data_IF_534901723371
#
_entry.id   IF_534901723371
#
_cell.length_a   1.000
_cell.length_b   1.000
_cell.length_c   1.000
_cell.angle_alpha   90.00
_cell.angle_beta   90.00
_cell.angle_gamma   90.00
#
_symmetry.space_group_name_H-M   'P 1'
#
loop_
_entity.id
_entity.type
_entity.pdbx_description
1 polymer ?
#
# COMPACT_ATOMS: atom_id res chain seq x y z
N UNK A 1 -37.78 -41.08 -12.85
CA UNK A 1 -37.42 -40.03 -11.66
C UNK A 1 -36.01 -39.30 -12.12
N UNK A 2 -35.84 -38.60 -12.62
CA UNK A 2 -34.65 -38.01 -13.44
C UNK A 2 -33.58 -37.23 -12.13
N UNK A 3 -32.51 -37.73 -12.05
CA UNK A 3 -31.51 -36.96 -10.92
C UNK A 3 -30.84 -36.17 -11.83
N UNK A 4 -31.17 -34.92 -11.61
CA UNK A 4 -31.15 -33.44 -12.50
C UNK A 4 -29.41 -33.21 -11.12
N UNK A 5 -28.11 -33.62 -11.43
CA UNK A 5 -27.27 -33.36 -10.79
C UNK A 5 -26.34 -31.99 -11.63
N UNK A 6 -27.01 -30.88 -10.79
CA UNK A 6 -26.35 -29.59 -11.05
C UNK A 6 -25.20 -29.69 -10.91
N UNK A 7 -24.10 -29.19 -11.82
CA UNK A 7 -22.58 -28.72 -10.90
C UNK A 7 -23.18 -27.17 -11.03
N UNK A 8 -22.96 -27.12 -9.49
CA UNK A 8 -22.68 -25.91 -9.04
C UNK A 8 -21.15 -25.33 -8.89
N UNK A 9 -20.43 -25.53 -9.99
CA UNK A 9 -19.50 -24.71 -9.91
C UNK A 9 -19.25 -22.78 -9.60
N UNK A 10 -19.13 -22.92 -8.26
CA UNK A 10 -19.18 -21.41 -7.89
C UNK A 10 -18.60 -21.80 -6.22
N UNK A 11 -17.25 -21.07 -5.79
CA UNK A 11 -16.82 -19.82 -6.32
C UNK A 11 -15.25 -20.32 -6.48
N UNK A 12 -14.31 -20.05 -6.84
CA UNK A 12 -12.78 -19.91 -6.74
C UNK A 12 -12.61 -18.91 -5.64
N UNK A 13 -12.25 -19.69 -4.55
CA UNK A 13 -11.84 -18.69 -3.19
C UNK A 13 -10.87 -17.68 -4.17
N UNK A 14 -11.19 -16.44 -4.69
CA UNK A 14 -10.08 -15.31 -4.91
C UNK A 14 -9.72 -15.10 -3.75
N UNK A 15 -8.34 -16.05 -3.45
CA UNK A 15 -7.36 -15.88 -2.87
C UNK A 15 -6.49 -14.08 -3.08
N UNK A 16 -7.38 -13.13 -2.46
CA UNK A 16 -6.84 -12.03 -2.84
C UNK A 16 -5.03 -11.96 -2.97
N UNK A 17 -4.40 -11.91 -4.04
CA UNK A 17 -3.18 -11.50 -4.63
C UNK A 17 -2.71 -10.20 -4.25
N UNK A 18 -1.89 -9.87 -3.31
CA UNK A 18 -1.18 -8.73 -3.24
C UNK A 18 -0.20 -8.45 -4.69
N UNK A 19 -0.44 -7.75 -5.44
CA UNK A 19 -0.11 -7.21 -6.62
C UNK A 19 0.91 -6.55 -6.50
N UNK A 20 2.37 -6.27 -6.85
CA UNK A 20 3.26 -5.20 -6.57
C UNK A 20 2.56 -4.23 -7.21
N UNK A 21 3.22 -3.15 -6.42
CA UNK A 21 2.97 -1.56 -6.71
C UNK A 21 3.51 -1.29 -8.51
N UNK A 22 4.40 -2.06 -8.91
CA UNK A 22 4.52 -1.81 -10.06
C UNK A 22 3.38 -2.32 -11.26
N UNK A 23 2.95 -3.25 -10.97
CA UNK A 23 1.76 -4.44 -11.52
C UNK A 23 0.49 -3.91 -11.49
N UNK A 24 0.31 -2.65 -10.00
CA UNK A 24 -0.86 -1.82 -9.85
C UNK A 24 -1.04 -0.52 -10.84
N UNK A 25 0.32 -0.32 -10.90
CA UNK A 25 0.76 0.71 -12.21
C UNK A 25 0.32 0.72 -13.56
N UNK A 26 0.89 -0.52 -13.96
CA UNK A 26 0.81 -0.61 -15.38
C UNK A 26 -0.21 -0.75 -15.77
N UNK A 27 -1.49 -1.65 -14.92
CA UNK A 27 -2.88 -1.44 -15.00
C UNK A 27 -3.48 -0.42 -15.35
N UNK A 28 -3.14 0.83 -14.67
CA UNK A 28 -3.79 2.03 -13.69
C UNK A 28 -3.21 3.22 -14.48
N UNK A 29 -1.90 3.09 -15.25
CA UNK A 29 -1.29 4.52 -15.84
C UNK A 29 -0.60 4.54 -17.27
N UNK A 30 -0.61 5.94 -17.81
CA UNK A 30 -0.47 5.67 -19.07
C UNK A 30 1.17 5.49 -19.52
N UNK A 31 1.20 4.42 -20.33
CA UNK A 31 3.11 4.25 -20.89
C UNK A 31 4.26 5.55 -20.23
N UNK A 32 3.95 6.18 -21.04
CA UNK A 32 4.58 7.78 -20.76
C UNK A 32 5.22 7.92 -18.96
N UNK A 33 3.95 7.99 -18.77
CA UNK A 33 4.43 8.01 -17.12
C UNK A 33 4.84 6.87 -16.43
N UNK A 34 4.45 5.46 -17.04
CA UNK A 34 5.23 4.62 -16.19
C UNK A 34 6.56 4.20 -16.33
N UNK A 35 7.26 4.68 -17.75
CA UNK A 35 8.93 4.97 -17.87
C UNK A 35 9.50 6.10 -16.94
N UNK A 36 8.80 7.12 -16.22
CA UNK A 36 9.17 8.06 -15.30
C UNK A 36 9.29 7.42 -14.09
N UNK A 37 8.92 6.58 -13.91
CA UNK A 37 8.78 5.08 -12.53
C UNK A 37 9.77 4.74 -12.51
N UNK A 38 9.82 4.67 -13.64
CA UNK A 38 11.05 3.43 -13.76
C UNK A 38 12.46 4.24 -13.33
N UNK A 39 12.61 5.16 -13.19
CA UNK A 39 13.88 6.07 -12.56
C UNK A 39 13.18 5.85 -10.91
N UNK A 40 12.60 5.35 -10.89
CA UNK A 40 12.89 5.57 -9.48
C UNK A 40 13.59 4.19 -8.38
N UNK A 41 14.17 3.21 -9.36
CA UNK A 41 14.77 2.19 -9.21
C UNK A 41 13.98 1.12 -8.26
N UNK A 42 14.70 -0.39 -8.24
CA UNK A 42 14.13 -1.20 -7.45
C UNK A 42 14.07 -1.10 -5.86
N UNK A 43 14.60 -0.72 -5.08
CA UNK A 43 14.50 -0.19 -4.12
C UNK A 43 13.59 0.74 -3.57
N UNK A 44 12.91 1.85 -4.56
CA UNK A 44 12.09 1.96 -4.24
C UNK A 44 10.99 1.33 -4.09
N UNK A 45 10.41 0.68 -5.56
CA UNK A 45 9.09 -0.05 -5.43
C UNK A 45 9.19 -1.30 -4.64
N UNK A 46 10.58 -1.89 -4.27
CA UNK A 46 10.74 -3.05 -2.97
C UNK A 46 10.31 -2.23 -1.74
N UNK A 47 10.71 -1.16 -1.38
CA UNK A 47 9.85 -0.23 0.00
C UNK A 47 8.43 0.09 0.19
N UNK A 48 8.11 0.20 -1.43
CA UNK A 48 6.27 0.41 -1.30
C UNK A 48 5.79 -0.92 -1.20
N UNK A 49 5.94 -1.94 -1.97
CA UNK A 49 5.49 -3.50 -1.47
C UNK A 49 5.75 -3.99 0.02
N UNK A 50 7.03 -3.56 0.39
CA UNK A 50 7.16 -4.17 1.65
C UNK A 50 6.47 -3.42 2.97
N UNK A 51 6.81 -2.23 2.63
CA UNK A 51 5.68 -1.61 3.70
C UNK A 51 4.46 -1.60 3.52
N UNK A 52 3.69 -1.54 2.55
CA UNK A 52 2.18 -1.27 2.35
C UNK A 52 1.70 -3.21 2.53
N UNK A 53 2.58 -4.35 2.23
CA UNK A 53 2.18 -5.54 2.62
C UNK A 53 2.12 -5.51 4.57
N UNK A 54 3.34 -4.60 4.99
CA UNK A 54 2.79 -4.52 6.51
C UNK A 54 1.57 -4.33 7.31
N UNK A 55 1.41 -2.98 6.56
CA UNK A 55 0.54 -2.17 6.67
C UNK A 55 -1.15 -3.10 6.27
N UNK A 56 -1.32 -3.51 5.56
CA UNK A 56 -1.84 -4.14 5.05
C UNK A 56 -2.44 -5.40 5.74
N UNK A 57 -1.47 -6.11 6.46
CA UNK A 57 -1.73 -7.45 7.29
C UNK A 57 -2.31 -6.88 8.67
N UNK A 58 -1.41 -5.70 8.91
CA UNK A 58 -1.80 -5.00 10.46
C UNK A 58 -3.38 -4.03 10.58
N UNK A 59 -3.85 -3.91 9.13
CA UNK A 59 -4.99 -3.08 8.97
C UNK A 59 -6.01 -3.81 7.96
N UNK A 60 -5.91 -5.22 7.89
CA UNK A 60 -6.48 -6.12 7.30
C UNK A 60 -8.20 -5.99 7.31
N UNK A 61 -8.76 -5.27 9.03
CA UNK A 61 -9.97 -5.40 9.05
C UNK A 61 -10.64 -4.18 8.88
N UNK A 62 -9.82 -3.40 8.89
CA UNK A 62 -10.27 -1.30 8.26
C UNK A 62 -10.43 -1.90 6.80
N UNK A 63 -10.39 -3.07 6.15
CA UNK A 63 -11.27 -3.38 4.76
C UNK A 63 -12.65 -2.52 4.69
N UNK A 64 -13.31 -3.33 5.73
CA UNK A 64 -14.89 -3.53 5.50
C UNK A 64 -15.07 -2.10 6.40
N UNK A 65 -14.35 -1.25 7.33
CA UNK A 65 -14.79 -0.45 7.79
C UNK A 65 -14.53 0.42 6.93
N UNK A 66 -13.89 0.99 5.95
CA UNK A 66 -13.43 1.94 4.91
C UNK A 66 -14.59 1.49 3.69
N UNK A 67 -15.24 0.26 3.91
CA UNK A 67 -16.44 -0.06 2.51
C UNK A 67 -15.78 0.04 1.45
N UNK A 68 -14.16 -0.60 1.83
CA UNK A 68 -13.32 -1.20 0.52
C UNK A 68 -13.33 -2.27 0.03
N UNK A 69 -12.86 -2.49 -1.13
CA UNK A 69 -12.50 -4.32 -1.64
C UNK A 69 -11.00 -4.41 -1.03
N UNK A 70 -10.69 -5.65 -0.89
CA UNK A 70 -9.41 -5.92 -0.49
C UNK A 70 -8.36 -5.37 -1.22
N UNK A 71 -8.74 -5.36 -3.06
CA UNK A 71 -7.42 -4.94 -4.13
C UNK A 71 -7.76 -3.16 -3.77
N UNK A 72 -8.73 -2.47 -3.85
CA UNK A 72 -8.98 -1.42 -3.57
C UNK A 72 -8.00 -0.27 -2.27
N UNK A 73 -8.53 -1.63 -1.14
CA UNK A 73 -7.55 -0.96 0.05
C UNK A 73 -6.10 -1.06 0.12
N UNK A 74 -5.92 -2.08 -0.73
CA UNK A 74 -4.20 -2.58 -0.53
C UNK A 74 -3.89 -1.31 -2.00
N UNK A 75 -4.36 -1.13 -3.18
CA UNK A 75 -4.11 0.38 -3.76
C UNK A 75 -3.78 1.47 -3.22
N UNK A 76 -4.81 1.96 -1.82
CA UNK A 76 -4.63 2.84 -1.51
C UNK A 76 -3.36 2.83 -0.70
N UNK A 77 -3.53 1.90 0.18
CA UNK A 77 -2.23 1.46 1.35
C UNK A 77 -0.66 2.10 0.21
N UNK A 78 -0.45 0.96 -0.63
CA UNK A 78 0.32 1.58 -1.86
C UNK A 78 0.57 2.59 -2.26
N UNK A 79 -0.56 3.83 -2.64
CA UNK A 79 -0.43 5.04 -2.74
C UNK A 79 -0.22 6.04 -1.36
N UNK A 80 -0.64 5.83 -0.64
CA UNK A 80 -0.01 6.30 1.07
C UNK A 80 1.94 6.30 0.94
N UNK A 81 1.93 5.15 0.83
CA UNK A 81 3.58 4.73 1.47
C UNK A 81 3.82 5.05 -0.08
N UNK A 82 3.73 5.34 -0.83
CA UNK A 82 4.45 6.09 -1.88
C UNK A 82 4.41 7.99 -1.44
N UNK A 83 3.28 8.44 -1.41
CA UNK A 83 3.35 9.55 -0.90
C UNK A 83 4.15 9.82 0.52
N UNK A 84 4.43 8.77 1.71
CA UNK A 84 4.99 9.16 2.65
C UNK A 84 6.80 8.70 2.41
N UNK A 85 7.13 7.92 1.43
CA UNK A 85 8.27 7.63 1.28
C UNK A 85 8.78 9.47 0.40
N UNK A 86 8.41 9.54 -0.38
CA UNK A 86 8.46 10.90 -0.93
C UNK A 86 8.78 12.30 -0.39
N UNK A 87 7.76 12.03 1.07
CA UNK A 87 7.25 13.21 1.95
C UNK A 87 8.96 12.81 3.27
N UNK A 88 9.65 11.63 3.26
CA UNK A 88 10.62 12.03 4.04
C UNK A 88 11.84 12.03 2.81
N UNK A 89 11.58 11.96 2.05
CA UNK A 89 13.00 12.41 1.22
C UNK A 89 13.09 13.24 1.09
N UNK A 90 12.32 14.43 1.58
CA UNK A 90 12.62 15.79 1.56
C UNK A 90 12.65 16.43 0.08
N UNK A 91 13.00 16.04 -0.83
CA UNK A 91 13.35 16.23 -2.31
C UNK A 91 13.74 15.15 -3.33
N UNK A 92 12.72 15.25 -4.60
CA UNK A 92 12.92 14.34 -5.20
C UNK A 92 14.19 13.70 -5.90
N UNK A 93 15.46 14.63 -5.96
CA UNK A 93 16.73 14.00 -5.77
C UNK A 93 17.51 13.27 -4.90
N UNK A 94 16.80 13.10 -3.78
CA UNK A 94 17.26 12.26 -2.16
C UNK A 94 16.28 11.12 -2.38
N UNK A 95 15.27 11.31 -2.60
CA UNK A 95 14.75 9.97 -3.25
C UNK A 95 15.15 8.76 -3.25
N UNK A 96 15.84 8.36 -4.31
CA UNK A 96 16.48 7.56 -4.46
C UNK A 96 17.94 6.78 -3.74
N UNK A 97 18.66 8.10 -2.95
CA UNK A 97 19.36 7.34 -1.90
C UNK A 97 19.10 7.63 -0.72
N UNK A 98 18.00 7.97 -0.54
CA UNK A 98 17.22 7.34 0.52
C UNK A 98 16.57 6.11 0.68
N UNK A 99 15.96 5.99 -0.24
CA UNK A 99 15.23 4.40 -0.23
C UNK A 99 16.53 3.23 -0.04
N UNK A 100 17.35 3.49 -1.16
CA UNK A 100 18.72 2.90 -0.51
C UNK A 100 18.70 2.47 0.65
N UNK A 101 19.09 3.61 1.59
CA UNK A 101 19.86 3.48 3.08
C UNK A 101 18.84 3.08 3.61
N UNK A 102 17.26 3.66 3.76
CA UNK A 102 16.11 3.01 4.46
C UNK A 102 15.97 1.15 4.44
N UNK A 103 16.15 0.69 3.07
CA UNK A 103 16.02 -0.57 3.09
C UNK A 103 17.10 -1.07 4.01
N UNK A 104 18.77 -0.53 3.53
CA UNK A 104 19.48 -1.32 4.48
C UNK A 104 19.67 -1.48 6.01
N UNK A 105 18.55 0.17 6.37
CA UNK A 105 18.66 0.17 7.92
C UNK A 105 17.13 -0.75 8.23
N UNK A 106 16.49 -0.97 7.74
CA UNK A 106 15.55 -1.63 7.88
C UNK A 106 15.95 -3.02 8.28
N UNK A 107 17.18 -3.58 7.96
CA UNK A 107 17.69 -4.86 8.75
C UNK A 107 18.03 -4.97 10.12
N UNK A 108 17.90 -3.38 10.79
CA UNK A 108 18.38 -3.06 11.87
C UNK A 108 16.94 -3.04 12.96
N UNK A 109 16.69 -4.17 13.95
CA UNK A 109 15.64 -4.49 14.64
C UNK A 109 15.18 -2.82 15.85
N UNK A 110 15.95 -2.04 15.62
CA UNK A 110 15.79 -0.94 16.53
C UNK A 110 15.17 0.14 15.45
N UNK A 111 15.87 0.25 14.65
CA UNK A 111 15.43 1.52 13.75
C UNK A 111 14.26 0.48 12.91
N UNK A 112 14.06 -0.27 12.41
CA UNK A 112 13.41 -0.89 11.99
C UNK A 112 11.44 -0.94 12.66
N UNK A 113 11.47 -1.09 14.15
CA UNK A 113 10.40 -0.54 15.40
C UNK A 113 9.91 0.91 14.74
N UNK A 114 11.12 1.16 15.20
CA UNK A 114 10.67 2.59 15.13
C UNK A 114 10.32 3.14 14.09
N UNK A 115 10.81 3.08 12.73
CA UNK A 115 10.02 3.45 11.39
C UNK A 115 9.05 2.89 11.35
N UNK A 116 8.38 1.53 11.60
CA UNK A 116 7.01 1.00 11.47
C UNK A 116 6.36 1.99 12.64
N UNK A 117 6.68 2.13 13.78
CA UNK A 117 5.55 3.03 14.77
C UNK A 117 5.17 4.38 13.83
N UNK A 118 6.25 5.03 13.44
CA UNK A 118 6.10 6.33 12.09
C UNK A 118 5.18 5.90 11.79
N UNK A 119 5.76 5.39 10.63
CA UNK A 119 4.77 4.81 9.40
C UNK A 119 3.22 4.80 9.92
N UNK A 120 2.95 3.42 11.22
CA UNK A 120 1.73 3.35 11.61
C UNK A 120 1.12 4.83 11.97
N UNK A 121 1.81 5.58 12.71
CA UNK A 121 1.00 6.57 13.18
C UNK A 121 0.15 7.98 11.89
N UNK A 122 1.65 7.87 10.63
CA UNK A 122 1.06 8.36 9.71
C UNK A 122 -0.04 7.61 8.94
N UNK A 123 -0.31 6.20 8.94
CA UNK A 123 -1.27 6.28 8.25
C UNK A 123 -2.67 5.94 9.08
N UNK A 124 -2.75 5.93 10.38
CA UNK A 124 -4.04 6.06 11.52
C UNK A 124 -4.19 7.73 11.07
N UNK A 125 -3.15 8.85 10.80
CA UNK A 125 -3.69 10.43 10.89
C UNK A 125 -4.43 10.21 9.41
N UNK A 126 -3.77 9.87 8.07
CA UNK A 126 -4.67 10.03 7.07
C UNK A 126 -5.61 9.01 6.91
N UNK A 127 -5.84 7.93 7.17
CA UNK A 127 -7.16 7.62 7.04
C UNK A 127 -7.78 7.55 8.07
N UNK A 128 -7.92 7.62 9.39
CA UNK A 128 -8.99 7.90 10.35
C UNK A 128 -9.03 9.23 11.07
N UNK A 129 -7.56 10.38 11.17
CA UNK A 129 -8.22 11.64 11.88
C UNK A 129 -8.47 12.64 11.31
N UNK A 130 -8.83 12.51 9.40
CA UNK A 130 -9.56 13.67 8.82
C UNK A 130 -10.95 13.35 9.03
N UNK A 131 -11.58 12.88 9.59
CA UNK A 131 -13.16 12.92 9.53
C UNK A 131 -13.90 13.75 10.88
N UNK A 132 -12.77 14.10 11.89
CA UNK A 132 -13.20 14.34 12.75
C UNK A 132 -13.20 15.69 13.12
N UNK A 133 -12.79 16.61 12.15
CA UNK A 133 -12.75 18.32 11.83
C UNK A 133 -13.85 18.57 11.20
N UNK A 134 -14.59 18.14 10.75
CA UNK A 134 -15.54 18.44 10.03
C UNK A 134 -16.81 18.35 10.50
N UNK A 135 -16.96 17.93 11.52
CA UNK A 135 -18.32 17.55 12.51
C UNK A 135 -18.66 18.52 13.74
N UNK A 136 -17.79 19.86 14.10
CA UNK A 136 -18.08 20.79 14.75
C UNK A 136 -19.04 22.01 14.17
N UNK A 137 -20.47 22.15 14.35
CA UNK A 137 -20.97 23.17 13.73
C UNK A 137 -20.17 24.43 14.19
N UNK A 138 -20.40 25.73 13.10
CA UNK A 138 -19.94 26.73 13.96
C UNK A 138 -20.58 27.39 15.19
#
# INVERSE_FOLDING_TARGET
MSRIQEPSSFRTENSFLMRSFRENLVERMDAQKLNSLNALGEDFFFLVDHLSSFLFENYQTSVALLELTQEEFHWEIQIFVNQFLRQCAESSTQLLPFCRQLRENLDESEFSKTFNNLLDQAFLDHFYTSEVQNTLPA
#
